data_IF_322475650247
#
_entry.id   IF_322475650247
#
_cell.length_a   1.000
_cell.length_b   1.000
_cell.length_c   1.000
_cell.angle_alpha   90.00
_cell.angle_beta   90.00
_cell.angle_gamma   90.00
#
_symmetry.space_group_name_H-M   'P 1'
#
loop_
_entity.id
_entity.type
_entity.pdbx_description
1 polymer ?
#
# COMPACT_ATOMS: atom_id res chain seq x y z
N UNK A 1 -22.75 7.41 -17.93
CA UNK A 1 -23.59 7.95 -19.11
C UNK A 1 -25.18 6.72 -19.65
N UNK A 2 -24.65 5.72 -19.24
CA UNK A 2 -25.65 4.40 -20.19
C UNK A 2 -26.69 4.39 -18.98
N UNK A 3 -26.60 4.32 -17.04
CA UNK A 3 -27.19 4.23 -16.22
C UNK A 3 -28.29 5.72 -16.35
N UNK A 4 -27.53 7.03 -16.51
CA UNK A 4 -28.67 7.99 -16.31
C UNK A 4 -29.52 7.86 -17.42
N UNK A 5 -29.36 7.78 -18.95
CA UNK A 5 -29.74 7.73 -20.33
C UNK A 5 -31.14 6.42 -20.08
N UNK A 6 -30.71 5.28 -19.46
CA UNK A 6 -31.95 4.04 -19.06
C UNK A 6 -32.63 4.68 -17.82
N UNK A 7 -32.06 5.48 -17.09
CA UNK A 7 -33.15 5.62 -16.11
C UNK A 7 -33.95 6.83 -16.29
N UNK A 8 -34.01 7.90 -17.48
CA UNK A 8 -34.81 8.60 -17.89
C UNK A 8 -36.04 8.18 -19.07
N UNK A 9 -35.62 7.36 -19.93
CA UNK A 9 -36.02 6.38 -20.55
C UNK A 9 -37.33 5.08 -19.76
N UNK A 10 -36.53 4.69 -18.91
CA UNK A 10 -37.28 4.17 -17.75
C UNK A 10 -38.38 5.32 -16.53
N UNK A 11 -38.06 6.36 -16.69
CA UNK A 11 -38.55 7.16 -15.39
C UNK A 11 -38.06 6.77 -13.91
N UNK A 12 -37.01 5.91 -13.95
CA UNK A 12 -36.45 5.76 -12.87
C UNK A 12 -34.96 6.74 -12.53
N UNK A 13 -35.27 8.26 -12.64
CA UNK A 13 -33.97 8.75 -12.00
C UNK A 13 -33.77 9.14 -10.67
N UNK A 14 -35.24 9.19 -9.69
CA UNK A 14 -34.63 9.05 -8.65
C UNK A 14 -33.74 8.10 -8.05
N UNK A 15 -34.13 6.40 -8.34
CA UNK A 15 -33.42 5.39 -8.15
C UNK A 15 -31.72 6.12 -8.40
N UNK A 16 -31.51 6.15 -9.44
CA UNK A 16 -30.62 6.32 -10.43
C UNK A 16 -29.50 7.21 -9.11
N UNK A 17 -30.63 9.03 -9.01
CA UNK A 17 -29.77 9.61 -8.21
C UNK A 17 -29.31 8.75 -6.56
N UNK A 18 -30.19 7.98 -6.17
CA UNK A 18 -30.33 7.75 -5.15
C UNK A 18 -29.46 6.95 -4.72
N UNK A 19 -28.94 5.94 -5.87
CA UNK A 19 -28.02 4.42 -5.79
C UNK A 19 -26.34 5.48 -5.99
N UNK A 20 -26.38 6.07 -6.88
CA UNK A 20 -25.38 7.28 -6.62
C UNK A 20 -24.32 7.76 -5.26
N UNK A 21 -25.76 8.65 -4.80
CA UNK A 21 -25.72 8.72 -3.60
C UNK A 21 -25.11 7.61 -2.47
N UNK A 22 -25.78 6.39 -2.76
CA UNK A 22 -25.36 5.89 -1.31
C UNK A 22 -24.31 5.08 -2.25
N UNK A 23 -23.49 5.16 -3.11
CA UNK A 23 -22.33 4.70 -3.65
C UNK A 23 -21.26 5.29 -3.16
N UNK A 24 -21.42 6.59 -3.15
CA UNK A 24 -20.80 7.84 -2.60
C UNK A 24 -20.43 7.65 -1.68
N UNK A 25 -21.24 7.52 -0.44
CA UNK A 25 -21.68 7.40 0.79
C UNK A 25 -20.55 5.91 1.48
N UNK A 26 -20.78 4.65 0.87
CA UNK A 26 -19.78 3.51 0.78
C UNK A 26 -18.77 3.54 0.54
N UNK A 27 -18.10 4.36 -0.76
CA UNK A 27 -17.32 4.91 -1.02
C UNK A 27 -16.25 5.81 -0.24
N UNK A 28 -16.79 7.04 0.71
CA UNK A 28 -16.84 7.83 1.49
C UNK A 28 -16.01 6.62 2.59
N UNK A 29 -17.17 6.10 3.73
CA UNK A 29 -16.77 5.19 4.90
C UNK A 29 -15.60 4.60 4.74
N UNK A 30 -15.46 3.94 3.34
CA UNK A 30 -14.53 3.02 2.94
C UNK A 30 -13.21 3.58 2.75
N UNK A 31 -13.31 4.71 2.52
CA UNK A 31 -11.84 5.52 2.34
C UNK A 31 -11.62 6.03 3.57
N UNK A 32 -12.31 6.49 4.25
CA UNK A 32 -11.57 6.76 6.23
C UNK A 32 -11.74 5.84 6.67
N UNK A 33 -11.90 4.36 6.52
CA UNK A 33 -11.28 3.22 6.98
C UNK A 33 -10.01 3.07 7.00
N UNK A 34 -9.99 3.10 5.59
CA UNK A 34 -8.18 2.81 5.03
C UNK A 34 -7.69 4.32 5.22
N UNK A 35 -7.78 5.10 5.61
CA UNK A 35 -7.19 5.85 5.42
C UNK A 35 -6.81 5.89 7.04
N UNK A 36 -7.82 5.98 8.19
CA UNK A 36 -7.12 5.86 9.56
C UNK A 36 -5.63 4.71 9.58
N UNK A 37 -6.27 3.78 9.27
CA UNK A 37 -5.62 2.19 9.08
C UNK A 37 -4.00 2.86 8.86
N UNK A 38 -4.08 3.45 7.09
CA UNK A 38 -3.01 3.82 6.37
C UNK A 38 -2.35 4.75 7.65
N UNK A 39 -2.94 5.29 7.87
CA UNK A 39 -2.05 7.00 8.39
C UNK A 39 -1.21 6.28 9.97
N UNK A 40 -2.06 5.21 10.70
CA UNK A 40 -1.50 4.60 12.05
C UNK A 40 -0.17 4.25 11.69
N UNK A 41 -0.54 3.39 10.53
CA UNK A 41 0.54 2.43 9.81
C UNK A 41 1.66 3.48 9.56
N UNK A 42 1.96 4.44 8.68
CA UNK A 42 2.78 5.39 8.51
C UNK A 42 3.35 6.17 9.41
N UNK A 43 2.40 5.88 10.23
CA UNK A 43 3.07 7.14 11.60
C UNK A 43 3.65 5.90 12.17
N UNK A 44 3.48 4.60 12.64
CA UNK A 44 4.54 3.33 13.43
C UNK A 44 5.83 3.14 12.61
N UNK A 45 5.82 3.20 10.98
CA UNK A 45 6.84 3.10 10.56
C UNK A 45 8.06 4.38 10.24
N UNK A 46 7.17 5.61 10.69
CA UNK A 46 7.94 6.63 10.49
C UNK A 46 8.99 6.86 11.83
N UNK A 47 8.14 6.21 12.80
CA UNK A 47 8.76 6.10 14.42
C UNK A 47 10.08 4.76 14.34
N UNK A 48 9.76 3.39 13.71
CA UNK A 48 10.30 2.68 13.62
C UNK A 48 11.81 2.82 12.61
N UNK A 49 11.48 4.19 11.84
CA UNK A 49 12.55 4.83 10.71
C UNK A 49 13.63 5.65 11.28
N UNK A 50 12.88 6.17 11.98
CA UNK A 50 13.52 7.55 12.74
C UNK A 50 14.22 6.88 14.02
N UNK A 51 13.81 5.39 14.57
CA UNK A 51 14.26 4.98 15.95
C UNK A 51 16.11 4.22 14.93
N UNK A 52 16.02 4.08 13.87
CA UNK A 52 17.18 3.48 13.32
C UNK A 52 16.46 1.85 13.20
N UNK A 53 15.18 1.08 13.66
CA UNK A 53 15.25 -0.16 14.15
C UNK A 53 14.83 -0.97 12.72
N UNK A 54 14.27 -0.23 11.55
CA UNK A 54 14.69 -0.34 10.12
C UNK A 54 16.18 -0.93 9.57
N UNK A 55 16.80 0.09 9.64
CA UNK A 55 18.26 -0.25 9.85
C UNK A 55 18.82 -1.30 10.48
N UNK A 56 18.31 -1.69 11.45
CA UNK A 56 19.11 -2.87 12.04
C UNK A 56 18.18 -4.28 11.49
N UNK A 57 16.91 -4.03 11.42
CA UNK A 57 16.30 -5.82 10.72
C UNK A 57 17.15 -5.50 9.50
N UNK A 58 17.26 -4.61 8.64
CA UNK A 58 17.97 -4.83 7.40
C UNK A 58 19.59 -5.06 7.28
N UNK A 59 19.74 -4.92 8.74
CA UNK A 59 21.55 -5.78 8.52
C UNK A 59 21.34 -6.79 8.98
N UNK A 60 20.37 -7.20 9.69
CA UNK A 60 20.07 -8.72 10.40
C UNK A 60 19.66 -9.47 9.20
N UNK A 61 18.53 -9.02 7.90
CA UNK A 61 18.54 -9.73 6.78
C UNK A 61 19.39 -10.03 6.45
N UNK A 62 20.51 -9.37 5.71
CA UNK A 62 21.49 -9.19 4.87
C UNK A 62 21.92 -10.46 4.99
N UNK A 63 22.68 -11.09 6.49
CA UNK A 63 22.95 -12.27 6.30
C UNK A 63 22.66 -13.49 5.67
N UNK A 64 21.07 -13.32 5.70
CA UNK A 64 20.08 -13.89 5.15
C UNK A 64 20.11 -14.40 3.77
N UNK A 65 20.16 -13.15 3.37
CA UNK A 65 19.99 -12.87 1.74
C UNK A 65 21.11 -13.27 1.15
N UNK A 66 22.13 -12.90 1.68
CA UNK A 66 23.66 -13.51 1.12
C UNK A 66 23.64 -15.21 0.53
N UNK A 67 22.75 -15.80 1.91
CA UNK A 67 22.74 -17.19 1.86
C UNK A 67 21.52 -17.71 1.34
N UNK A 68 20.87 -16.84 0.95
CA UNK A 68 19.68 -17.31 -0.20
C UNK A 68 19.75 -17.24 -1.56
N UNK A 69 20.53 -16.12 -1.84
CA UNK A 69 21.20 -15.77 -2.86
C UNK A 69 22.85 -15.58 -3.10
N UNK A 70 23.70 -16.70 -2.94
CA UNK A 70 25.08 -16.56 -3.19
C UNK A 70 25.51 -16.18 -4.11
N UNK A 71 24.75 -15.94 -5.66
CA UNK A 71 25.67 -15.41 -6.66
C UNK A 71 25.46 -13.89 -6.95
N UNK A 72 24.78 -12.98 -5.72
CA UNK A 72 24.96 -11.52 -5.68
C UNK A 72 25.70 -11.46 -4.25
N UNK A 73 26.98 -10.31 -4.88
CA UNK A 73 27.78 -9.87 -4.06
C UNK A 73 27.38 -8.81 -2.81
N UNK A 74 27.98 -8.77 -1.94
CA UNK A 74 26.62 -8.48 -0.59
C UNK A 74 27.39 -6.72 -0.83
N UNK A 75 28.10 -6.09 -1.57
CA UNK A 75 28.50 -5.09 -1.92
C UNK A 75 27.46 -4.76 -3.22
N UNK A 76 27.18 -5.78 -4.43
CA UNK A 76 25.75 -4.91 -5.25
C UNK A 76 24.90 -4.22 -4.76
N UNK A 77 24.31 -3.08 -5.54
CA UNK A 77 23.40 -2.39 -5.25
C UNK A 77 21.49 -3.25 -5.14
N UNK A 78 22.07 -4.13 -5.98
CA UNK A 78 20.87 -4.87 -5.84
C UNK A 78 20.25 -5.84 -4.32
N UNK A 79 21.26 -6.16 -3.43
CA UNK A 79 21.21 -6.33 -2.18
C UNK A 79 20.47 -5.82 -1.36
N UNK A 80 20.39 -4.26 -1.37
CA UNK A 80 19.92 -3.01 -0.85
C UNK A 80 18.48 -3.14 -1.25
N UNK A 81 18.35 -3.25 -3.13
CA UNK A 81 17.00 -2.87 -3.12
C UNK A 81 16.07 -4.47 -2.77
N UNK A 82 16.64 -5.34 -2.40
CA UNK A 82 15.95 -6.58 -2.24
C UNK A 82 15.71 -6.39 -0.70
N UNK A 83 16.69 -5.82 0.30
CA UNK A 83 16.59 -5.71 2.06
C UNK A 83 15.29 -4.61 1.78
N UNK A 84 15.56 -3.41 1.02
CA UNK A 84 14.65 -2.63 1.23
C UNK A 84 12.93 -2.85 0.95
N UNK A 85 12.79 -3.80 -0.12
CA UNK A 85 11.68 -4.26 -0.55
C UNK A 85 11.36 -4.98 0.58
N UNK A 86 11.77 -6.40 1.16
CA UNK A 86 11.54 -6.77 2.36
C UNK A 86 11.17 -6.15 4.00
N UNK A 87 11.68 -5.30 4.01
CA UNK A 87 11.78 -3.79 5.16
C UNK A 87 10.06 -3.16 4.75
N UNK A 88 10.26 -3.15 3.38
CA UNK A 88 8.73 -2.27 3.40
C UNK A 88 7.70 -3.01 3.17
N UNK A 89 7.69 -4.43 2.75
CA UNK A 89 6.79 -5.73 3.25
C UNK A 89 6.31 -5.72 4.14
N UNK A 90 7.53 -6.33 5.15
CA UNK A 90 6.82 -6.43 6.94
C UNK A 90 6.47 -5.70 7.49
N UNK A 91 6.48 -4.05 7.19
CA UNK A 91 6.07 -2.66 7.58
C UNK A 91 5.09 -2.39 6.34
N UNK A 92 4.40 -3.13 6.48
CA UNK A 92 2.70 -3.26 5.06
C UNK A 92 2.91 -2.23 4.27
N UNK A 93 3.87 -1.68 3.51
CA UNK A 93 4.11 -1.36 2.30
C UNK A 93 3.70 -1.98 1.28
N UNK A 94 3.29 -3.11 1.19
CA UNK A 94 3.10 -3.93 -0.10
C UNK A 94 2.78 -3.21 -1.29
N UNK A 95 1.81 -2.01 -1.26
CA UNK A 95 1.79 -1.27 -2.71
C UNK A 95 2.74 -0.49 -2.82
N UNK A 96 3.77 0.23 -2.00
CA UNK A 96 5.22 0.69 -2.52
C UNK A 96 6.22 -0.36 -2.83
N UNK A 97 6.19 -1.83 -3.19
CA UNK A 97 7.19 -3.11 -3.37
C UNK A 97 7.40 -3.04 -4.69
N UNK A 98 6.70 -2.24 -5.74
CA UNK A 98 7.53 -1.94 -6.85
C UNK A 98 8.70 -0.98 -6.89
N UNK A 99 9.81 -1.34 -7.26
CA UNK A 99 10.97 -0.97 -7.56
C UNK A 99 10.85 0.79 -7.84
N UNK A 100 10.94 1.49 -6.88
CA UNK A 100 11.19 2.78 -7.16
C UNK A 100 12.59 2.94 -7.93
N UNK A 101 12.76 3.14 -8.75
CA UNK A 101 13.31 2.86 -10.10
C UNK A 101 14.58 3.70 -9.76
#
# INVERSE_FOLDING_TARGET
FLAVICGLITGRLDQVVTAVTQSARVGFDLALGLAAVMTLWLGIMRIASDSGLVKQISNLLRPLLVKIFPDVPSDHPAMGAMVMSISANLFGLGNAATPFG
#
